data_IF_142190435898
#
_entry.id   IF_142190435898
#
_cell.length_a   1.000
_cell.length_b   1.000
_cell.length_c   1.000
_cell.angle_alpha   90.00
_cell.angle_beta   90.00
_cell.angle_gamma   90.00
#
_symmetry.space_group_name_H-M   'P 1'
#
loop_
_entity.id
_entity.type
_entity.pdbx_description
1 polymer ?
#
# COMPACT_ATOMS: atom_id res chain seq x y z
N UNK A 1 58.60 33.65 54.84
CA UNK A 1 58.19 34.53 55.19
C UNK A 1 57.87 35.69 53.93
N UNK A 2 56.71 35.37 53.00
CA UNK A 2 56.18 36.33 52.05
C UNK A 2 54.79 35.98 51.56
N UNK A 3 53.71 36.92 51.83
CA UNK A 3 52.72 36.45 51.59
C UNK A 3 52.04 36.24 50.31
N UNK A 4 50.97 35.61 49.59
CA UNK A 4 49.63 36.22 48.53
C UNK A 4 49.84 34.90 46.91
N UNK A 5 49.03 34.95 46.93
CA UNK A 5 47.42 34.91 46.46
C UNK A 5 46.21 34.26 46.25
N UNK A 6 45.58 33.73 46.69
CA UNK A 6 44.21 32.76 46.06
C UNK A 6 43.99 33.75 44.73
N UNK A 7 44.22 32.79 43.85
CA UNK A 7 43.06 32.90 42.12
C UNK A 7 42.54 31.82 42.01
N UNK A 8 41.46 31.27 42.72
CA UNK A 8 39.90 30.75 41.97
C UNK A 8 39.74 30.75 40.51
N UNK A 9 40.16 30.56 39.20
CA UNK A 9 39.84 30.47 37.19
C UNK A 9 38.79 29.68 37.89
N UNK A 10 37.76 30.14 37.88
CA UNK A 10 36.20 29.89 37.78
C UNK A 10 36.05 29.14 36.19
N UNK A 11 35.49 28.35 36.40
CA UNK A 11 35.36 27.48 35.19
C UNK A 11 33.93 28.27 34.37
N UNK A 12 34.35 28.83 33.34
CA UNK A 12 33.36 29.11 32.82
C UNK A 12 32.92 28.62 31.83
N UNK A 13 31.74 27.96 31.83
CA UNK A 13 30.55 27.43 31.36
C UNK A 13 30.18 27.87 30.84
N UNK A 14 30.12 28.11 29.09
CA UNK A 14 29.64 28.18 27.96
C UNK A 14 27.95 27.66 27.82
N UNK A 15 27.11 28.55 27.96
CA UNK A 15 25.94 27.73 27.61
C UNK A 15 25.66 27.57 26.59
N UNK A 16 25.93 26.03 25.79
CA UNK A 16 25.75 26.22 24.35
C UNK A 16 23.98 26.84 24.22
N UNK A 17 24.56 27.70 23.29
CA UNK A 17 23.10 28.01 22.62
C UNK A 17 22.48 26.88 22.01
N UNK A 18 21.85 25.83 22.42
CA UNK A 18 20.77 25.14 22.18
C UNK A 18 19.92 25.72 21.77
N UNK A 19 20.18 26.12 20.22
CA UNK A 19 19.15 26.35 19.18
C UNK A 19 17.56 25.52 19.59
N UNK A 20 17.00 25.82 20.65
CA UNK A 20 15.43 25.13 20.54
C UNK A 20 15.05 24.92 19.24
N UNK A 21 15.19 23.99 18.53
CA UNK A 21 14.26 23.67 17.43
C UNK A 21 13.22 24.08 18.25
N UNK A 22 12.39 24.85 17.71
CA UNK A 22 10.96 25.12 18.21
C UNK A 22 9.86 23.81 17.82
N UNK A 23 9.96 22.56 18.62
CA UNK A 23 9.10 21.49 18.56
C UNK A 23 7.93 21.96 17.86
N UNK A 24 8.00 22.25 16.51
CA UNK A 24 6.68 22.34 15.95
C UNK A 24 5.71 21.28 16.01
N UNK A 25 5.67 20.04 17.30
CA UNK A 25 4.79 18.79 17.21
C UNK A 25 3.54 19.40 18.25
N UNK A 26 2.89 20.24 17.87
CA UNK A 26 1.63 20.33 18.28
C UNK A 26 0.70 20.77 16.99
N UNK A 27 -0.28 19.49 17.37
CA UNK A 27 -1.66 19.49 16.96
C UNK A 27 -2.16 20.81 16.78
N UNK A 28 -2.25 21.66 15.60
CA UNK A 28 -3.10 22.65 15.15
C UNK A 28 -4.43 23.08 15.62
N UNK A 29 -5.11 24.40 15.92
CA UNK A 29 -6.27 24.40 16.45
C UNK A 29 -7.50 23.91 15.83
N UNK A 30 -7.72 24.28 14.94
CA UNK A 30 -8.62 23.41 14.28
C UNK A 30 -8.64 21.89 14.40
N UNK A 31 -7.40 21.33 14.05
CA UNK A 31 -7.34 19.67 14.13
C UNK A 31 -8.07 19.56 15.43
N UNK A 32 -7.12 20.30 16.38
CA UNK A 32 -7.78 19.86 17.98
C UNK A 32 -9.18 20.24 18.38
N UNK A 33 -9.59 21.44 17.58
CA UNK A 33 -11.43 21.43 17.80
C UNK A 33 -12.17 20.52 17.28
N UNK A 34 -12.05 20.10 15.72
CA UNK A 34 -12.72 18.75 15.16
C UNK A 34 -12.31 17.59 16.33
N UNK A 35 -11.27 16.81 17.09
CA UNK A 35 -10.76 15.65 17.73
C UNK A 35 -12.08 16.16 18.61
N UNK A 36 -11.95 17.35 19.92
CA UNK A 36 -12.92 17.09 20.68
C UNK A 36 -14.27 16.82 20.41
N UNK A 37 -14.66 17.81 19.18
CA UNK A 37 -16.21 17.75 18.79
C UNK A 37 -16.49 16.23 18.74
N UNK A 38 -15.30 15.37 18.26
CA UNK A 38 -15.85 13.69 17.56
C UNK A 38 -15.14 12.85 19.28
N UNK A 39 -14.88 13.89 20.47
CA UNK A 39 -14.46 12.94 21.46
C UNK A 39 -13.29 12.03 21.17
N UNK A 40 -12.64 12.46 20.47
CA UNK A 40 -11.82 11.45 19.97
C UNK A 40 -10.25 12.21 20.99
N UNK A 41 -9.22 10.95 21.46
CA UNK A 41 -8.22 11.95 21.95
C UNK A 41 -7.04 12.00 20.69
N UNK A 42 -6.12 12.93 21.10
CA UNK A 42 -5.27 13.47 20.02
C UNK A 42 -3.80 12.28 19.99
N UNK A 43 -4.15 11.30 20.53
CA UNK A 43 -2.89 10.46 20.73
C UNK A 43 -3.35 9.80 19.89
N UNK A 44 -4.33 9.19 19.47
CA UNK A 44 -5.41 8.29 18.41
C UNK A 44 -4.77 8.70 17.26
N UNK A 45 -4.44 9.90 16.79
CA UNK A 45 -4.20 10.69 15.35
C UNK A 45 -2.71 10.57 15.28
N UNK A 46 -2.22 10.26 14.11
CA UNK A 46 -0.94 10.60 13.38
C UNK A 46 -1.26 10.88 12.17
N UNK A 47 -0.09 12.30 11.89
CA UNK A 47 -0.23 13.07 11.06
C UNK A 47 1.22 13.38 10.47
N UNK A 48 1.70 13.11 9.01
CA UNK A 48 2.62 13.71 8.27
C UNK A 48 1.92 14.32 7.08
N UNK A 49 2.50 15.57 6.84
CA UNK A 49 2.33 16.57 5.70
C UNK A 49 3.55 17.17 5.47
N UNK A 50 3.78 17.26 4.03
CA UNK A 50 4.86 17.54 3.30
C UNK A 50 4.63 18.14 2.03
N UNK A 51 5.18 19.20 1.66
CA UNK A 51 5.34 19.90 0.51
C UNK A 51 5.86 18.77 -0.55
N UNK A 52 5.82 18.29 -1.58
CA UNK A 52 6.87 17.67 -2.07
C UNK A 52 7.65 18.18 -3.11
N UNK A 53 7.03 19.57 -3.50
CA UNK A 53 7.93 20.55 -4.26
C UNK A 53 9.31 21.33 -3.66
N UNK A 54 9.28 21.50 -2.31
CA UNK A 54 10.20 22.23 -1.85
C UNK A 54 10.72 21.16 -0.60
N UNK A 55 10.08 19.71 0.17
CA UNK A 55 10.31 19.13 0.78
C UNK A 55 10.05 19.76 2.21
N UNK A 56 9.63 20.84 2.65
CA UNK A 56 8.90 21.46 3.65
C UNK A 56 8.28 20.35 4.22
N UNK A 57 8.10 19.69 5.48
CA UNK A 57 7.06 19.39 6.06
C UNK A 57 6.37 20.00 7.36
N UNK A 58 5.27 20.48 6.61
CA UNK A 58 4.05 21.52 6.76
C UNK A 58 3.18 21.04 8.63
N UNK A 59 3.20 19.75 8.78
CA UNK A 59 2.99 19.23 9.91
C UNK A 59 3.23 17.73 10.02
N UNK A 60 4.20 17.44 11.38
CA UNK A 60 4.63 16.27 12.08
C UNK A 60 3.74 16.05 13.00
N UNK A 61 2.43 15.09 13.59
CA UNK A 61 2.11 14.55 14.91
C UNK A 61 2.15 12.96 14.80
N UNK A 62 3.06 12.18 15.79
CA UNK A 62 3.53 11.26 16.11
C UNK A 62 3.27 10.37 14.45
N UNK A 63 3.80 10.84 13.86
CA UNK A 63 4.10 10.28 12.01
C UNK A 63 5.17 8.89 12.57
N UNK A 64 5.56 8.62 13.59
CA UNK A 64 6.78 7.56 13.70
C UNK A 64 5.85 6.33 14.58
N UNK A 65 4.75 6.14 14.70
CA UNK A 65 4.08 5.64 15.44
C UNK A 65 3.19 4.77 15.36
N UNK A 66 3.85 3.25 15.19
CA UNK A 66 2.69 2.13 14.15
C UNK A 66 0.89 2.01 14.22
N UNK A 67 0.34 2.56 13.42
CA UNK A 67 -1.44 2.47 12.82
C UNK A 67 -1.40 1.30 12.49
N UNK A 68 -3.00 0.55 12.26
CA UNK A 68 -3.14 0.15 11.62
C UNK A 68 -4.10 0.94 10.50
N UNK A 69 -3.16 0.58 9.10
CA UNK A 69 -3.29 0.77 8.07
C UNK A 69 -4.59 1.53 7.09
N UNK A 70 -5.47 0.23 7.80
CA UNK A 70 -6.59 -0.19 6.85
C UNK A 70 -6.46 -0.44 5.36
N UNK A 71 -7.54 0.09 4.74
CA UNK A 71 -6.82 0.62 3.36
C UNK A 71 -5.81 1.59 2.87
N UNK A 72 -5.34 2.14 3.40
CA UNK A 72 -3.93 2.82 2.89
C UNK A 72 -2.94 1.78 2.73
N UNK A 73 -2.71 0.82 3.38
CA UNK A 73 -1.96 -0.18 3.12
C UNK A 73 -1.67 -0.91 1.51
N UNK A 74 -3.07 -0.26 0.75
CA UNK A 74 -3.20 -0.58 -0.59
C UNK A 74 -2.81 0.32 -1.54
N UNK A 75 -1.59 1.54 -0.94
CA UNK A 75 -0.69 2.40 -1.54
C UNK A 75 0.51 1.29 -1.70
N UNK A 76 0.66 0.76 -0.51
CA UNK A 76 2.04 -0.23 -0.98
C UNK A 76 1.60 -1.45 -1.49
N UNK A 77 0.95 -1.89 -1.48
CA UNK A 77 1.04 -3.02 -2.41
C UNK A 77 0.74 -3.14 -3.45
N UNK A 78 0.03 -1.57 -4.35
CA UNK A 78 0.02 -1.09 -5.81
C UNK A 78 1.12 -0.95 -5.99
N UNK A 79 2.12 -0.22 -5.13
CA UNK A 79 3.34 0.36 -5.33
C UNK A 79 4.58 -0.75 -6.13
N UNK A 80 4.60 -2.47 -4.65
CA UNK A 80 4.95 -3.38 -5.18
C UNK A 80 4.06 -4.12 -6.52
N UNK A 81 2.99 -3.73 -6.93
CA UNK A 81 2.71 -4.37 -8.31
C UNK A 81 2.85 -4.01 -9.25
N UNK A 82 3.21 -2.82 -9.00
CA UNK A 82 3.27 -1.74 -10.66
C UNK A 82 4.47 -1.64 -10.46
N UNK A 83 5.66 -2.52 -9.37
CA UNK A 83 7.05 -2.33 -9.83
C UNK A 83 7.47 -3.53 -10.05
N UNK A 84 7.00 -5.01 -9.47
CA UNK A 84 6.96 -6.26 -10.19
C UNK A 84 6.48 -6.69 -11.37
N UNK A 85 5.11 -6.54 -11.24
CA UNK A 85 4.11 -6.73 -12.62
C UNK A 85 4.70 -5.70 -14.05
N UNK A 86 4.44 -4.86 -13.51
CA UNK A 86 4.62 -3.59 -14.79
C UNK A 86 3.07 -2.59 -15.49
N UNK A 87 2.91 -1.77 -15.49
CA UNK A 87 1.62 -0.61 -15.45
C UNK A 87 0.90 -1.86 -16.57
N UNK A 88 1.39 -2.69 -17.46
CA UNK A 88 0.84 -3.17 -18.52
C UNK A 88 0.68 -4.70 -18.38
N UNK A 89 0.67 -5.38 -17.29
CA UNK A 89 0.88 -6.37 -17.06
C UNK A 89 -0.83 -6.98 -17.50
N UNK A 90 -1.04 -8.63 -17.46
CA UNK A 90 -2.34 -8.61 -18.15
C UNK A 90 -2.49 -9.87 -17.41
N UNK A 91 -3.05 -10.44 -16.58
CA UNK A 91 -3.44 -11.74 -15.92
C UNK A 91 -4.08 -12.61 -16.98
N UNK A 92 -3.88 -13.56 -17.25
CA UNK A 92 -4.50 -15.49 -18.47
C UNK A 92 -5.09 -15.98 -17.37
N UNK A 93 -6.50 -16.01 -18.34
CA UNK A 93 -7.36 -17.33 -18.27
C UNK A 93 -7.17 -18.34 -19.35
N UNK A 94 -7.08 -19.54 -19.28
CA UNK A 94 -6.58 -19.97 -20.10
C UNK A 94 -7.36 -21.52 -20.05
N UNK A 95 -7.95 -22.36 -21.39
CA UNK A 95 -8.66 -23.32 -21.09
C UNK A 95 -7.53 -24.58 -22.10
N UNK A 96 -7.83 -25.41 -21.98
CA UNK A 96 -7.23 -27.01 -22.28
C UNK A 96 -8.42 -27.68 -22.35
N UNK A 97 -8.12 -28.61 -23.60
CA UNK A 97 -8.67 -29.86 -24.19
C UNK A 97 -7.74 -31.21 -23.67
N UNK A 98 -8.38 -32.16 -22.92
CA UNK A 98 -7.80 -32.77 -22.52
C UNK A 98 -8.31 -33.77 -22.87
N UNK A 99 -8.20 -34.84 -23.95
CA UNK A 99 -8.78 -35.57 -24.88
C UNK A 99 -9.10 -35.61 -26.51
N UNK A 100 -9.65 -35.83 -27.30
CA UNK A 100 -9.86 -36.13 -28.60
C UNK A 100 -11.48 -34.95 -28.89
N UNK A 101 -11.22 -34.29 -29.63
CA UNK A 101 -12.38 -33.86 -30.72
C UNK A 101 -12.77 -34.37 -31.84
N UNK A 102 -13.64 -34.85 -31.62
CA UNK A 102 -14.34 -36.18 -32.61
C UNK A 102 -15.39 -34.73 -33.14
N UNK A 103 -15.74 -34.73 -34.21
CA UNK A 103 -16.45 -33.68 -34.87
C UNK A 103 -17.06 -32.76 -33.62
N UNK A 104 -18.17 -32.38 -33.46
CA UNK A 104 -18.19 -31.19 -32.66
C UNK A 104 -18.11 -31.52 -31.05
N UNK A 105 -17.51 -32.83 -30.53
CA UNK A 105 -17.71 -33.15 -29.50
C UNK A 105 -16.07 -33.25 -28.65
N UNK A 106 -15.60 -33.05 -27.32
CA UNK A 106 -14.55 -33.37 -26.61
C UNK A 106 -14.80 -34.85 -26.09
N UNK A 107 -14.08 -35.71 -26.25
CA UNK A 107 -14.41 -36.74 -25.64
C UNK A 107 -12.65 -36.66 -24.57
N UNK A 108 -13.75 -36.33 -23.41
CA UNK A 108 -12.69 -35.93 -22.37
C UNK A 108 -12.94 -34.67 -21.45
N UNK A 109 -12.00 -34.21 -20.81
CA UNK A 109 -12.18 -32.80 -19.65
C UNK A 109 -11.90 -31.87 -20.45
N UNK A 110 -12.42 -31.20 -19.97
CA UNK A 110 -12.52 -29.09 -20.38
C UNK A 110 -11.87 -28.54 -18.98
N UNK A 111 -10.19 -28.14 -18.99
CA UNK A 111 -9.72 -27.11 -18.04
C UNK A 111 -9.56 -25.91 -18.33
N UNK A 112 -10.60 -25.19 -17.10
CA UNK A 112 -9.77 -23.97 -17.09
C UNK A 112 -8.68 -23.26 -15.97
N UNK A 113 -8.06 -23.46 -16.55
CA UNK A 113 -6.57 -22.75 -16.02
C UNK A 113 -6.91 -20.99 -15.61
N UNK A 114 -7.56 -20.81 -14.33
CA UNK A 114 -6.90 -19.47 -13.64
C UNK A 114 -5.54 -19.25 -13.32
N UNK A 115 -4.97 -17.97 -13.32
CA UNK A 115 -3.89 -17.38 -13.01
C UNK A 115 -3.89 -16.60 -11.85
N UNK A 116 -5.14 -16.17 -11.69
CA UNK A 116 -5.44 -15.37 -10.57
C UNK A 116 -6.19 -13.90 -11.30
N UNK A 117 -6.38 -14.19 -12.63
CA UNK A 117 -7.34 -13.04 -12.62
C UNK A 117 -8.25 -12.39 -12.10
N UNK A 118 -8.52 -10.95 -11.59
CA UNK A 118 -9.07 -10.28 -10.64
C UNK A 118 -10.47 -9.56 -11.38
N UNK A 119 -10.02 -9.97 -12.81
CA UNK A 119 -11.29 -9.34 -13.94
C UNK A 119 -12.52 -10.40 -14.44
N UNK A 120 -11.65 -11.35 -14.08
CA UNK A 120 -13.19 -12.87 -14.75
C UNK A 120 -14.09 -12.46 -14.25
N UNK A 121 -14.70 -11.91 -15.21
CA UNK A 121 -16.06 -11.27 -15.02
C UNK A 121 -17.11 -12.23 -15.88
N UNK A 122 -18.56 -12.41 -15.94
CA UNK A 122 -19.39 -12.71 -17.09
C UNK A 122 -19.00 -12.52 -17.88
N UNK A 123 -18.92 -11.79 -18.23
CA UNK A 123 -18.32 -11.59 -19.64
C UNK A 123 -17.38 -11.61 -20.57
N UNK A 124 -16.33 -12.07 -19.52
CA UNK A 124 -15.36 -12.55 -19.85
C UNK A 124 -15.19 -14.12 -20.25
N UNK A 125 -16.54 -14.81 -19.29
CA UNK A 125 -16.98 -16.37 -19.54
C UNK A 125 -17.63 -16.14 -20.42
N UNK A 126 -18.55 -15.50 -21.03
CA UNK A 126 -19.18 -15.35 -22.88
C UNK A 126 -18.09 -15.29 -23.61
N UNK A 127 -17.22 -14.71 -23.37
CA UNK A 127 -15.70 -14.93 -24.47
C UNK A 127 -15.35 -15.85 -24.41
N UNK A 128 -14.66 -16.58 -23.69
CA UNK A 128 -14.36 -17.54 -23.24
C UNK A 128 -14.93 -19.09 -24.28
N UNK A 129 -16.44 -19.06 -23.36
CA UNK A 129 -17.35 -19.81 -24.33
C UNK A 129 -17.52 -20.08 -25.83
N UNK A 130 -17.55 -18.40 -26.15
CA UNK A 130 -17.59 -18.84 -27.67
C UNK A 130 -16.33 -18.88 -28.58
N UNK A 131 -15.54 -18.69 -27.80
CA UNK A 131 -14.18 -18.80 -28.47
C UNK A 131 -14.05 -20.61 -28.61
N UNK A 132 -14.43 -21.59 -27.68
CA UNK A 132 -14.74 -23.05 -27.41
C UNK A 132 -15.74 -23.32 -28.24
N UNK A 133 -16.99 -22.69 -28.76
CA UNK A 133 -17.99 -23.00 -29.45
C UNK A 133 -17.52 -22.92 -30.86
N UNK A 134 -16.00 -21.66 -31.62
CA UNK A 134 -15.88 -21.51 -32.30
C UNK A 134 -14.84 -22.31 -32.96
N UNK A 135 -14.17 -23.12 -31.72
CA UNK A 135 -13.12 -24.66 -32.08
C UNK A 135 -14.11 -25.22 -32.17
N UNK A 136 -15.23 -25.18 -32.72
CA UNK A 136 -15.92 -26.67 -32.79
C UNK A 136 -16.72 -27.22 -31.90
N UNK A 137 -16.28 -27.40 -30.28
CA UNK A 137 -16.65 -27.99 -29.32
C UNK A 137 -18.27 -27.39 -29.11
N UNK A 138 -19.07 -28.37 -28.99
CA UNK A 138 -20.43 -28.14 -28.85
C UNK A 138 -20.86 -29.29 -27.26
N UNK A 139 -20.29 -30.39 -27.28
CA UNK A 139 -20.37 -31.40 -25.89
C UNK A 139 -19.29 -31.90 -25.47
N UNK A 140 -19.27 -32.03 -24.60
CA UNK A 140 -17.77 -32.47 -23.65
C UNK A 140 -18.46 -33.58 -22.65
N UNK A 141 -18.01 -35.24 -23.13
CA UNK A 141 -18.26 -36.29 -22.47
C UNK A 141 -17.71 -36.12 -20.87
N UNK A 142 -16.28 -35.69 -21.00
CA UNK A 142 -15.74 -36.04 -19.28
C UNK A 142 -15.97 -34.33 -18.72
N UNK A 143 -15.43 -34.53 -17.49
CA UNK A 143 -15.87 -33.07 -16.76
C UNK A 143 -15.14 -32.00 -17.03
N UNK A 144 -15.78 -31.05 -16.21
CA UNK A 144 -15.28 -29.38 -16.54
C UNK A 144 -13.93 -29.13 -15.06
N UNK A 145 -12.90 -28.89 -15.15
CA UNK A 145 -12.18 -28.96 -14.19
C UNK A 145 -11.49 -27.46 -14.23
#
# INVERSE_FOLDING_TARGET
>A
MRLSTSMVIMLLCLPALSGAVADDNELPANIRSVLQVRKLPAESLSVYVEDLQTGEVLLRWRDDEPRNPASTVKLLTTLVALDTLGPAYRWKTEVYANGEIIGDKLEGDLLLKGYGDPFLVTERVWQLLRNIRQAGIREITGDLL
#
